data_IF_800201548777
#
_entry.id   IF_800201548777
#
_cell.length_a   1.000
_cell.length_b   1.000
_cell.length_c   1.000
_cell.angle_alpha   90.00
_cell.angle_beta   90.00
_cell.angle_gamma   90.00
#
_symmetry.space_group_name_H-M   'P 1'
#
loop_
_entity.id
_entity.type
_entity.pdbx_description
1 polymer ?
#
# COMPACT_ATOMS: atom_id res chain seq x y z
N UNK A 1 24.09 40.72 -45.91
CA UNK A 1 23.27 41.57 -44.45
C UNK A 1 21.57 40.21 -43.94
N UNK A 2 21.89 38.90 -43.75
CA UNK A 2 21.41 38.94 -42.23
C UNK A 2 20.13 39.15 -42.46
N UNK A 3 19.02 37.75 -42.08
CA UNK A 3 19.19 36.90 -41.06
C UNK A 3 18.01 35.85 -40.74
N UNK A 4 18.48 34.33 -41.21
CA UNK A 4 17.67 33.29 -41.59
C UNK A 4 16.79 33.23 -39.71
N UNK A 5 15.55 33.70 -40.00
CA UNK A 5 14.85 33.49 -39.20
C UNK A 5 14.75 32.03 -38.67
N UNK A 6 15.31 31.38 -37.58
CA UNK A 6 15.48 29.92 -36.95
C UNK A 6 14.03 30.07 -36.12
N UNK A 7 13.18 29.16 -36.67
CA UNK A 7 12.09 29.25 -35.62
C UNK A 7 12.69 28.08 -34.44
N UNK A 8 13.49 28.53 -33.54
CA UNK A 8 13.12 27.28 -32.28
C UNK A 8 11.83 26.77 -31.77
N UNK A 9 11.52 25.47 -32.29
CA UNK A 9 11.06 24.92 -31.82
C UNK A 9 11.02 24.38 -30.75
N UNK A 10 10.95 25.15 -29.34
CA UNK A 10 10.81 24.59 -27.93
C UNK A 10 10.89 23.24 -28.36
N UNK A 11 11.64 22.53 -27.08
CA UNK A 11 12.14 20.85 -26.91
C UNK A 11 11.28 20.62 -26.22
N UNK A 12 10.05 20.60 -25.80
CA UNK A 12 8.95 20.47 -24.49
C UNK A 12 8.63 18.73 -25.01
N UNK A 13 9.11 17.85 -25.46
CA UNK A 13 8.06 16.49 -25.71
C UNK A 13 7.65 15.95 -23.97
N UNK A 14 6.43 16.20 -23.87
CA UNK A 14 5.92 15.48 -22.50
C UNK A 14 5.57 14.08 -22.82
N UNK A 15 5.95 13.25 -22.32
CA UNK A 15 5.86 11.93 -22.36
C UNK A 15 4.78 11.76 -23.04
N UNK A 16 4.58 10.93 -23.98
CA UNK A 16 3.42 10.62 -24.47
C UNK A 16 2.92 9.18 -24.33
N UNK A 17 2.13 9.40 -23.22
CA UNK A 17 1.27 7.94 -22.74
C UNK A 17 0.34 7.98 -24.06
N UNK A 18 0.01 6.61 -24.46
CA UNK A 18 -0.78 6.60 -25.29
C UNK A 18 -2.17 5.53 -24.56
N UNK A 19 -3.45 6.37 -24.03
CA UNK A 19 -4.54 5.95 -23.79
C UNK A 19 -5.55 5.58 -24.44
N UNK A 20 -6.45 4.85 -23.76
CA UNK A 20 -7.43 4.39 -25.26
C UNK A 20 -8.80 5.69 -24.37
N UNK A 21 -8.64 6.14 -23.43
CA UNK A 21 -9.62 6.62 -22.34
C UNK A 21 -9.32 8.46 -22.73
N UNK A 22 -10.59 8.94 -22.62
CA UNK A 22 -10.64 10.56 -22.53
C UNK A 22 -10.18 11.37 -21.37
N UNK A 23 -10.22 10.30 -20.31
CA UNK A 23 -10.19 10.82 -18.89
C UNK A 23 -9.82 9.37 -18.09
N UNK A 24 -8.70 9.33 -17.46
CA UNK A 24 -8.19 7.83 -16.81
C UNK A 24 -8.00 8.60 -15.25
N UNK A 25 -8.12 7.67 -14.44
CA UNK A 25 -7.52 7.59 -13.26
C UNK A 25 -5.89 7.97 -13.15
N UNK A 26 -5.28 8.83 -12.37
CA UNK A 26 -3.96 8.79 -12.32
C UNK A 26 -3.26 7.24 -11.40
N UNK A 27 -2.39 6.64 -12.30
CA UNK A 27 -1.78 5.23 -11.86
C UNK A 27 -1.01 5.64 -10.12
N UNK A 28 -0.78 6.66 -9.52
CA UNK A 28 0.32 6.70 -8.89
C UNK A 28 -0.44 6.52 -7.27
N UNK A 29 0.05 5.78 -6.64
CA UNK A 29 -0.27 5.60 -4.93
C UNK A 29 -0.79 7.01 -4.31
N UNK A 30 -1.69 6.86 -3.26
CA UNK A 30 -2.27 7.87 -2.25
C UNK A 30 -0.58 8.13 -1.65
N UNK A 31 -0.53 9.44 -1.02
CA UNK A 31 0.57 10.05 -0.48
C UNK A 31 -0.14 10.38 0.72
N UNK A 32 -0.92 10.39 1.29
CA UNK A 32 -1.41 10.39 2.50
C UNK A 32 -0.89 9.57 3.40
N UNK A 33 -0.90 10.48 4.62
CA UNK A 33 -0.36 9.42 5.71
C UNK A 33 -1.45 8.18 6.43
N UNK A 34 -0.41 7.54 6.75
CA UNK A 34 -1.44 6.27 7.14
C UNK A 34 -1.91 5.07 5.94
N UNK A 35 -2.05 4.22 6.23
CA UNK A 35 -2.81 2.55 5.47
C UNK A 35 -4.69 3.46 4.79
N UNK A 36 -4.34 3.31 3.26
CA UNK A 36 -6.36 3.69 2.53
C UNK A 36 -6.85 2.49 3.27
N UNK A 37 -6.77 0.96 3.26
CA UNK A 37 -7.45 0.32 3.78
C UNK A 37 -6.21 -0.73 4.36
N UNK A 38 -7.16 -1.49 5.07
CA UNK A 38 -6.48 -2.72 6.01
C UNK A 38 -7.30 -3.99 6.37
N UNK A 39 -6.86 -4.72 5.19
CA UNK A 39 -7.90 -5.81 5.29
C UNK A 39 -7.06 -7.21 6.35
N UNK A 40 -8.02 -7.99 6.68
CA UNK A 40 -7.71 -8.91 7.06
C UNK A 40 -7.94 -10.47 6.61
N UNK A 41 -7.21 -10.94 5.69
CA UNK A 41 -7.92 -12.21 4.84
C UNK A 41 -7.45 -13.38 5.44
N UNK A 42 -8.26 -14.41 5.64
CA UNK A 42 -7.84 -15.53 6.27
C UNK A 42 -7.26 -16.08 4.63
N UNK A 43 -5.36 -16.41 4.74
CA UNK A 43 -5.19 -16.87 3.95
C UNK A 43 -4.94 -18.01 3.55
N UNK A 44 -5.90 -18.58 2.67
CA UNK A 44 -6.03 -19.73 2.59
C UNK A 44 -4.43 -20.59 1.77
N UNK A 45 -3.67 -20.80 1.88
CA UNK A 45 -2.51 -21.00 1.39
C UNK A 45 -2.08 -21.74 1.85
N UNK A 46 -2.94 -23.27 2.72
CA UNK A 46 -2.69 -24.57 3.09
C UNK A 46 -2.19 -24.39 4.69
N UNK A 47 -2.00 -25.10 5.37
CA UNK A 47 -1.15 -25.55 6.62
C UNK A 47 0.17 -25.09 6.28
N UNK A 48 0.45 -24.52 7.86
CA UNK A 48 1.81 -24.17 7.74
C UNK A 48 2.25 -24.97 8.72
N UNK A 49 4.06 -25.44 8.19
CA UNK A 49 4.60 -25.99 9.80
C UNK A 49 5.15 -25.38 10.39
N UNK A 50 5.07 -25.40 11.89
CA UNK A 50 5.88 -25.05 12.62
C UNK A 50 7.31 -25.88 13.44
N UNK A 51 8.39 -25.40 13.30
CA UNK A 51 9.14 -26.36 13.04
C UNK A 51 9.73 -25.78 14.56
N UNK A 52 9.52 -26.09 15.72
CA UNK A 52 10.53 -26.23 17.28
C UNK A 52 12.09 -25.64 17.22
N UNK A 53 12.68 -24.63 17.82
CA UNK A 53 13.90 -25.38 17.84
C UNK A 53 14.08 -25.64 19.13
N UNK A 54 13.42 -26.28 20.36
CA UNK A 54 13.56 -26.85 21.43
C UNK A 54 13.90 -28.82 20.90
N UNK A 55 14.85 -28.65 21.65
CA UNK A 55 15.46 -30.33 21.29
C UNK A 55 14.23 -31.01 21.78
N UNK A 56 14.26 -32.15 20.96
CA UNK A 56 13.25 -33.12 21.28
C UNK A 56 11.51 -32.80 20.97
N UNK A 57 11.59 -31.56 20.80
CA UNK A 57 10.02 -30.98 20.02
C UNK A 57 9.69 -31.20 18.47
N UNK A 58 8.40 -32.02 18.75
CA UNK A 58 8.07 -32.10 17.33
C UNK A 58 7.31 -31.15 16.56
N UNK A 59 7.72 -31.08 15.32
CA UNK A 59 7.34 -30.28 14.30
C UNK A 59 5.60 -30.47 14.24
N UNK A 60 4.67 -29.32 14.19
CA UNK A 60 3.37 -29.63 13.97
C UNK A 60 2.88 -28.55 12.60
N UNK A 61 1.69 -29.16 11.79
CA UNK A 61 0.77 -28.26 11.37
C UNK A 61 0.28 -27.39 11.54
N UNK A 62 -0.52 -26.35 11.45
CA UNK A 62 -1.57 -25.28 12.27
C UNK A 62 -1.65 -24.32 11.05
N UNK A 63 -3.32 -24.06 10.97
CA UNK A 63 -4.11 -23.16 10.26
C UNK A 63 -3.18 -21.85 9.81
N UNK A 64 -2.45 -20.90 9.01
CA UNK A 64 -2.23 -19.69 9.44
C UNK A 64 -3.58 -18.12 9.62
N UNK A 65 -4.24 -18.58 10.08
CA UNK A 65 -5.30 -17.50 10.30
C UNK A 65 -4.70 -16.42 10.11
N UNK A 66 -5.26 -15.56 8.79
CA UNK A 66 -5.03 -13.84 9.16
C UNK A 66 -3.72 -13.18 8.47
N UNK A 67 -3.74 -12.80 7.46
CA UNK A 67 -2.66 -11.27 7.02
C UNK A 67 -3.52 -10.24 6.80
N UNK A 68 -2.76 -9.74 7.77
CA UNK A 68 -2.99 -8.03 7.89
C UNK A 68 -2.61 -7.35 6.95
N UNK A 69 -3.10 -6.70 5.80
CA UNK A 69 -2.20 -6.02 4.80
C UNK A 69 -3.04 -4.75 4.52
N UNK A 70 -1.75 -3.67 5.02
CA UNK A 70 -2.11 -2.01 4.66
C UNK A 70 -2.27 -1.89 3.39
N UNK A 71 -2.88 -1.20 3.07
CA UNK A 71 -2.80 -1.24 1.45
C UNK A 71 -2.76 0.40 1.04
N UNK A 72 -2.11 0.94 0.35
CA UNK A 72 -2.37 2.25 -0.50
C UNK A 72 -3.40 2.14 -1.81
N UNK A 73 -4.64 2.97 -1.86
CA UNK A 73 -5.01 2.81 -2.59
C UNK A 73 -4.61 3.93 -3.90
N UNK A 74 -4.60 3.89 -5.24
CA UNK A 74 -4.45 4.74 -6.31
C UNK A 74 -5.24 6.34 -6.18
N UNK A 75 -4.43 7.53 -6.65
CA UNK A 75 -4.94 8.74 -6.59
C UNK A 75 -6.03 8.66 -7.05
N UNK A 76 -7.18 9.14 -6.34
CA UNK A 76 -8.79 9.72 -7.20
C UNK A 76 -8.61 10.61 -8.22
N UNK A 77 -7.88 11.26 -8.74
CA UNK A 77 -7.52 12.49 -9.44
C UNK A 77 -7.87 11.39 -11.07
N UNK A 78 -8.58 12.22 -12.00
CA UNK A 78 -8.60 12.12 -13.10
C UNK A 78 -7.89 12.85 -13.84
N UNK A 79 -7.14 12.48 -14.89
CA UNK A 79 -6.14 13.07 -15.86
C UNK A 79 -6.90 12.67 -17.30
N UNK A 80 -6.61 14.07 -18.18
CA UNK A 80 -7.27 13.52 -19.44
C UNK A 80 -6.03 13.06 -20.10
N UNK A 81 -6.50 12.27 -21.54
CA UNK A 81 -5.68 11.67 -22.31
C UNK A 81 -4.33 11.97 -22.48
N UNK A 82 -3.18 11.01 -22.31
CA UNK A 82 -1.98 11.54 -22.37
C UNK A 82 -1.29 12.46 -21.48
N UNK A 83 -1.95 12.66 -20.63
CA UNK A 83 -1.23 13.01 -19.11
C UNK A 83 -1.20 12.17 -18.04
N UNK A 84 -0.38 11.12 -17.63
CA UNK A 84 0.20 10.20 -16.68
C UNK A 84 0.21 10.36 -15.20
N UNK A 85 0.57 11.31 -14.94
CA UNK A 85 0.89 12.02 -13.58
C UNK A 85 0.29 13.66 -13.50
N UNK A 86 -0.33 13.76 -12.16
CA UNK A 86 -0.33 15.48 -12.18
C UNK A 86 0.49 15.69 -11.13
N UNK A 87 0.70 17.15 -10.88
CA UNK A 87 1.54 17.81 -10.11
C UNK A 87 0.66 18.20 -8.37
N UNK A 88 1.54 17.93 -7.57
CA UNK A 88 0.95 18.49 -6.00
C UNK A 88 0.92 16.76 -5.54
N UNK A 89 0.06 17.02 -4.30
CA UNK A 89 -0.15 15.45 -3.76
C UNK A 89 -1.30 14.55 -4.11
N UNK A 90 -0.89 13.28 -4.14
CA UNK A 90 -1.50 12.00 -4.19
C UNK A 90 -2.46 12.02 -3.20
N UNK A 91 -3.57 11.66 -3.37
CA UNK A 91 -5.09 11.43 -2.55
C UNK A 91 -6.11 10.29 -2.94
N UNK A 92 -6.30 9.58 -2.00
CA UNK A 92 -7.44 9.00 -2.10
C UNK A 92 -8.82 9.12 -2.30
N UNK A 93 -10.18 8.12 -1.97
CA UNK A 93 -11.32 8.74 -1.95
C UNK A 93 -11.60 9.08 -0.31
N UNK A 94 -10.65 8.01 0.16
CA UNK A 94 -10.65 7.38 1.92
C UNK A 94 -10.81 8.95 3.13
N UNK A 95 -11.73 9.38 3.79
CA UNK A 95 -11.81 9.91 4.46
C UNK A 95 -10.46 9.69 5.89
N UNK A 96 -10.47 8.89 5.80
CA UNK A 96 -9.87 8.34 7.06
C UNK A 96 -9.05 7.37 6.74
N UNK A 97 -7.78 7.21 6.87
CA UNK A 97 -6.05 6.73 6.42
C UNK A 97 -6.28 5.93 8.31
N UNK A 98 -5.92 4.85 7.93
CA UNK A 98 -5.64 3.86 9.48
C UNK A 98 -4.36 3.80 9.52
N UNK A 99 -3.74 3.36 11.15
CA UNK A 99 -2.09 3.60 11.41
C UNK A 99 -1.40 2.44 11.11
N UNK A 100 -0.39 2.92 10.67
CA UNK A 100 0.60 1.94 10.16
C UNK A 100 1.65 1.21 11.01
N UNK A 101 1.02 0.99 12.67
CA UNK A 101 1.52 0.71 13.96
C UNK A 101 1.10 -0.79 13.50
N UNK A 102 2.32 -1.76 13.30
CA UNK A 102 1.99 -3.10 13.51
C UNK A 102 2.31 -3.35 15.00
N UNK A 103 1.16 -4.43 15.07
CA UNK A 103 1.77 -5.27 16.68
C UNK A 103 2.98 -6.01 16.35
N UNK A 104 3.97 -6.11 16.93
CA UNK A 104 4.60 -6.58 17.25
C UNK A 104 5.13 -8.43 17.37
N UNK A 105 3.91 -8.68 18.08
CA UNK A 105 3.41 -10.37 18.02
C UNK A 105 2.67 -11.35 17.03
N UNK A 106 1.82 -10.23 16.26
CA UNK A 106 1.51 -10.62 15.08
C UNK A 106 1.88 -10.70 13.35
N UNK A 107 2.13 -9.50 13.91
CA UNK A 107 2.03 -8.37 12.51
C UNK A 107 1.44 -7.68 12.31
N UNK A 108 -0.08 -8.08 12.68
CA UNK A 108 -1.30 -7.08 12.60
C UNK A 108 -1.21 -5.20 12.62
N UNK A 109 -1.59 -4.85 11.76
CA UNK A 109 -1.71 -3.00 11.74
C UNK A 109 -2.64 -2.90 12.84
N UNK A 110 -2.68 -1.61 12.68
CA UNK A 110 -3.56 -0.76 14.17
C UNK A 110 -5.17 -0.46 13.14
N UNK A 111 -5.84 -0.78 13.81
CA UNK A 111 -7.34 -0.68 13.25
C UNK A 111 -7.91 0.65 13.26
N UNK A 112 -7.19 1.40 14.03
CA UNK A 112 -7.72 2.87 14.89
C UNK A 112 -6.88 3.81 13.71
N UNK A 113 -7.13 5.10 13.51
CA UNK A 113 -7.15 6.27 12.32
C UNK A 113 -5.74 6.31 13.03
N UNK A 114 -5.19 7.23 11.26
CA UNK A 114 -3.97 7.39 11.24
C UNK A 114 -4.14 8.80 12.28
N UNK A 115 -3.29 8.95 13.54
CA UNK A 115 -2.81 9.70 14.25
C UNK A 115 -3.66 9.67 15.34
N UNK A 116 -4.21 8.49 15.95
CA UNK A 116 -4.78 8.22 17.21
C UNK A 116 -3.80 8.32 17.77
N UNK A 117 -4.24 8.69 19.40
CA UNK A 117 -3.59 8.54 20.83
C UNK A 117 -3.48 7.17 21.57
N UNK A 118 -3.17 6.62 22.89
CA UNK A 118 -3.25 5.77 23.39
C UNK A 118 -2.39 4.71 22.33
N UNK A 119 -2.95 3.34 23.56
CA UNK A 119 -2.35 2.27 23.14
C UNK A 119 -3.26 1.93 21.49
N UNK A 120 -2.11 1.43 21.06
CA UNK A 120 -2.85 0.62 19.36
C UNK A 120 -3.43 -0.65 19.89
N UNK A 121 -4.97 -0.70 18.77
CA UNK A 121 -5.52 -2.01 18.80
C UNK A 121 -5.84 -2.91 17.25
N UNK A 122 -5.61 -3.79 17.38
CA UNK A 122 -5.79 -4.99 16.17
C UNK A 122 -6.28 -5.86 16.53
N UNK A 123 -7.19 -6.46 15.60
CA UNK A 123 -7.81 -8.28 15.29
C UNK A 123 -6.70 -9.09 15.85
N UNK A 124 -5.71 -9.41 16.90
CA UNK A 124 -4.59 -10.03 16.92
C UNK A 124 -5.34 -11.51 16.16
N UNK A 125 -4.36 -12.41 15.18
CA UNK A 125 -4.11 -13.48 14.93
C UNK A 125 -2.45 -14.55 14.90
N UNK A 126 -2.66 -15.60 14.20
CA UNK A 126 -1.29 -15.65 14.61
C UNK A 126 -0.03 -15.28 15.52
N UNK A 127 0.18 -14.61 16.59
CA UNK A 127 1.62 -14.07 17.42
C UNK A 127 2.78 -15.36 16.53
N UNK A 128 2.95 -15.27 15.38
CA UNK A 128 4.16 -15.38 14.58
C UNK A 128 5.37 -15.43 14.58
N UNK A 129 5.60 -13.73 15.18
CA UNK A 129 6.89 -13.36 15.76
C UNK A 129 7.14 -13.56 17.24
N UNK A 130 6.37 -13.82 18.11
CA UNK A 130 7.04 -14.61 19.51
C UNK A 130 7.40 -15.98 19.31
N UNK A 131 8.47 -15.85 20.41
CA UNK A 131 9.16 -17.29 20.78
C UNK A 131 8.53 -17.71 22.15
N UNK A 132 8.24 -18.98 22.10
CA UNK A 132 8.20 -19.69 23.45
C UNK A 132 9.61 -20.17 24.12
N UNK A 133 9.39 -19.69 25.29
CA UNK A 133 10.75 -19.68 26.56
C UNK A 133 10.39 -20.51 27.26
#
# INVERSE_FOLDING_TARGET
MDMKDEKKIESGMVPFHCCSSERHQCSEGCEEKGNCKVEYKRVGNGPKTFNPKTAGAKSFEYDSHIAANGEKHNCSQLLPKYKKMHEGQHKCTENVHTCQSICRACGYYCIKSFGHNGAHSTAHGNMSNCKFI
#
